data_IF_973296536494
#
_entry.id   IF_973296536494
#
_cell.length_a   1.000
_cell.length_b   1.000
_cell.length_c   1.000
_cell.angle_alpha   90.00
_cell.angle_beta   90.00
_cell.angle_gamma   90.00
#
_symmetry.space_group_name_H-M   'P 1'
#
loop_
_entity.id
_entity.type
_entity.pdbx_description
1 polymer ?
#
# COMPACT_ATOMS: atom_id res chain seq x y z
N UNK A 1 26.90 13.26 9.03
CA UNK A 1 26.31 12.40 9.89
C UNK A 1 24.98 11.31 9.01
N UNK A 2 25.64 10.12 9.12
CA UNK A 2 24.49 9.43 8.20
C UNK A 2 23.54 9.42 9.14
N UNK A 3 22.31 9.91 8.46
CA UNK A 3 20.54 9.46 9.21
C UNK A 3 20.66 8.22 8.71
N UNK A 4 20.57 7.35 9.70
CA UNK A 4 19.95 5.79 9.95
C UNK A 4 18.69 6.19 9.41
N UNK A 5 17.85 6.47 9.15
CA UNK A 5 16.47 5.93 8.60
C UNK A 5 16.45 4.43 9.33
N UNK A 6 15.34 4.44 10.09
CA UNK A 6 14.68 2.84 10.65
C UNK A 6 13.96 2.75 9.40
N UNK A 7 14.57 1.37 9.06
CA UNK A 7 13.89 1.01 7.82
C UNK A 7 12.55 1.02 7.56
N UNK A 8 11.93 1.54 7.22
CA UNK A 8 10.63 1.43 7.24
C UNK A 8 10.05 0.73 5.94
N UNK A 9 10.01 -0.44 6.31
CA UNK A 9 9.59 -1.69 5.37
C UNK A 9 8.54 -1.56 4.86
N UNK A 10 7.87 -0.51 4.17
CA UNK A 10 6.87 -0.27 3.26
C UNK A 10 7.17 -1.15 1.92
N UNK A 11 5.98 -1.93 1.67
CA UNK A 11 5.68 -2.43 0.26
C UNK A 11 5.09 -1.28 -0.32
N UNK A 12 6.14 -0.74 -1.46
CA UNK A 12 5.64 0.28 -1.98
C UNK A 12 6.34 1.88 -1.98
N UNK A 13 6.72 2.80 -2.88
CA UNK A 13 6.99 4.09 -2.72
C UNK A 13 6.25 4.90 -2.64
N UNK A 14 5.57 4.91 -1.31
CA UNK A 14 4.23 5.45 -0.68
C UNK A 14 4.20 7.28 -1.30
N UNK A 15 5.33 7.90 -1.23
CA UNK A 15 5.76 9.35 -1.57
C UNK A 15 5.05 9.41 -3.38
N UNK A 16 5.69 8.56 -3.81
CA UNK A 16 5.29 8.35 -5.30
C UNK A 16 3.41 8.17 -5.92
N UNK A 17 3.17 7.32 -4.71
CA UNK A 17 1.24 6.83 -4.91
C UNK A 17 0.65 8.23 -4.19
N UNK A 18 1.27 8.80 -3.26
CA UNK A 18 0.26 10.19 -2.85
C UNK A 18 0.78 11.81 -3.88
N UNK A 19 1.68 11.50 -4.63
CA UNK A 19 1.78 12.15 -5.42
C UNK A 19 0.95 12.30 -6.80
N UNK A 20 0.48 10.97 -7.18
CA UNK A 20 -0.24 10.05 -7.97
C UNK A 20 -1.76 10.53 -8.06
N UNK A 21 -1.87 10.26 -6.72
CA UNK A 21 -3.65 10.60 -6.05
C UNK A 21 -4.59 12.07 -5.97
N UNK A 22 -5.17 12.56 -7.02
CA UNK A 22 -5.86 13.64 -6.28
C UNK A 22 -6.48 14.22 -5.35
N UNK A 23 -6.55 15.44 -4.81
CA UNK A 23 -6.84 16.25 -3.74
C UNK A 23 -8.17 15.82 -3.38
N UNK A 24 -9.37 15.12 -4.35
CA UNK A 24 -10.84 15.07 -3.49
C UNK A 24 -10.59 13.60 -3.18
N UNK A 25 -9.96 12.77 -3.83
CA UNK A 25 -9.54 11.42 -3.44
C UNK A 25 -8.49 11.11 -2.31
N UNK A 26 -7.51 12.27 -2.04
CA UNK A 26 -6.87 11.98 -0.77
C UNK A 26 -8.05 12.85 0.38
N UNK A 27 -8.78 13.00 0.36
CA UNK A 27 -9.05 14.22 1.29
C UNK A 27 -10.35 12.81 1.34
N UNK A 28 -11.31 11.75 0.68
CA UNK A 28 -11.80 10.94 1.17
C UNK A 28 -11.32 9.58 1.81
N UNK A 29 -10.20 9.36 1.24
CA UNK A 29 -9.44 8.43 1.95
C UNK A 29 -9.06 9.03 3.38
N UNK A 30 -8.85 10.05 3.73
CA UNK A 30 -7.94 10.02 4.92
C UNK A 30 -9.41 10.83 5.72
N UNK A 31 -10.64 10.88 5.47
CA UNK A 31 -12.05 10.61 6.04
C UNK A 31 -12.60 9.38 6.67
N UNK A 32 -12.44 8.57 5.27
CA UNK A 32 -12.49 7.06 5.76
C UNK A 32 -11.44 6.62 6.56
N UNK A 33 -10.42 6.33 6.48
CA UNK A 33 -8.94 6.07 7.42
C UNK A 33 -9.01 6.44 8.90
N UNK A 34 -9.82 8.07 9.16
CA UNK A 34 -10.15 8.58 10.42
C UNK A 34 -11.41 8.02 10.87
N UNK A 35 -12.72 7.52 10.08
CA UNK A 35 -13.71 6.78 10.66
C UNK A 35 -13.31 5.09 10.90
N UNK A 36 -12.53 4.65 10.43
CA UNK A 36 -12.52 3.24 10.65
C UNK A 36 -11.66 2.95 12.13
N UNK A 37 -11.23 3.60 12.78
CA UNK A 37 -10.86 4.08 14.07
C UNK A 37 -9.52 2.49 14.05
N UNK A 38 -8.80 1.96 13.19
CA UNK A 38 -8.35 1.06 13.14
C UNK A 38 -6.32 1.37 13.94
N UNK A 39 -6.38 2.78 14.17
CA UNK A 39 -4.88 3.14 14.44
C UNK A 39 -5.33 3.14 15.64
N UNK A 40 -3.97 3.64 16.81
CA UNK A 40 -3.95 3.90 17.76
C UNK A 40 -2.35 4.08 18.61
N UNK A 41 -2.25 4.71 19.23
CA UNK A 41 -1.23 5.95 19.72
C UNK A 41 -0.10 4.85 19.96
N UNK A 42 -0.26 3.74 20.31
CA UNK A 42 0.63 2.55 20.04
C UNK A 42 1.28 1.88 19.16
N UNK A 43 0.47 2.39 17.49
CA UNK A 43 0.43 1.67 16.21
C UNK A 43 1.96 2.47 15.51
N UNK A 44 2.65 1.43 15.13
CA UNK A 44 4.08 1.67 14.61
C UNK A 44 3.69 2.69 13.32
N UNK A 45 4.53 3.53 12.74
CA UNK A 45 4.53 4.05 11.75
C UNK A 45 3.87 3.27 10.28
N UNK A 46 4.88 2.15 10.26
CA UNK A 46 4.35 1.32 9.32
C UNK A 46 3.04 0.75 9.33
N UNK A 47 2.54 0.46 10.50
CA UNK A 47 1.28 -0.06 10.34
C UNK A 47 0.02 0.76 10.07
N UNK A 48 0.53 2.01 10.46
CA UNK A 48 -0.32 3.15 10.16
C UNK A 48 -0.17 3.54 8.62
N UNK A 49 0.85 3.70 8.17
CA UNK A 49 0.95 3.68 6.79
C UNK A 49 0.42 2.74 5.76
N UNK A 50 0.21 1.53 6.04
CA UNK A 50 -0.26 0.30 5.27
C UNK A 50 -1.81 0.26 5.84
N UNK A 51 -2.00 0.86 7.05
CA UNK A 51 -3.94 0.84 6.84
C UNK A 51 -4.26 1.76 5.58
N UNK A 52 -3.59 3.03 5.85
CA UNK A 52 -4.11 3.90 5.51
C UNK A 52 -3.71 3.65 3.45
N UNK A 53 -2.77 2.98 3.13
CA UNK A 53 -2.72 2.59 1.50
C UNK A 53 -3.97 1.51 1.69
N UNK A 54 -4.17 0.71 1.99
CA UNK A 54 -5.57 -0.22 2.31
C UNK A 54 -6.45 0.32 2.16
N UNK A 55 -7.10 1.74 2.96
CA UNK A 55 -8.13 2.26 2.84
C UNK A 55 -7.87 2.97 1.31
N UNK A 56 -6.76 3.70 0.83
CA UNK A 56 -7.03 3.85 -0.38
C UNK A 56 -6.76 3.34 -1.77
N UNK A 57 -6.32 1.89 -1.87
CA UNK A 57 -6.73 0.93 -2.47
C UNK A 57 -8.25 0.56 -2.58
N UNK A 58 -8.85 0.74 -1.33
CA UNK A 58 -10.20 0.10 -1.77
C UNK A 58 -11.45 1.54 -2.09
N UNK A 59 -11.09 2.70 -2.02
CA UNK A 59 -11.44 3.29 -2.29
C UNK A 59 -11.12 4.15 -4.21
N UNK A 60 -10.17 3.50 -4.05
CA UNK A 60 -9.74 3.79 -5.74
C UNK A 60 -10.76 3.70 -6.58
N UNK A 61 -11.26 4.13 -7.38
CA UNK A 61 -11.97 3.70 -9.14
C UNK A 61 -11.10 3.31 -9.80
N UNK A 62 -11.28 2.78 -11.21
CA UNK A 62 -10.70 2.30 -11.87
C UNK A 62 -9.60 3.09 -12.96
N UNK A 63 -9.88 4.43 -12.89
CA UNK A 63 -9.07 5.69 -13.56
C UNK A 63 -8.04 6.39 -12.55
N UNK A 64 -8.44 6.21 -11.55
CA UNK A 64 -7.88 6.45 -10.86
C UNK A 64 -6.66 5.54 -10.38
N UNK A 65 -7.15 4.11 -9.96
CA UNK A 65 -6.02 3.25 -10.26
C UNK A 65 -5.16 3.26 -10.85
N UNK A 66 -5.89 3.44 -12.69
CA UNK A 66 -4.73 3.17 -13.87
C UNK A 66 -3.77 4.34 -13.74
N UNK A 67 -3.62 5.54 -12.91
CA UNK A 67 -2.55 6.58 -12.23
C UNK A 67 -1.69 6.19 -11.50
N UNK A 68 -2.09 5.41 -10.10
CA UNK A 68 -1.05 4.85 -9.14
C UNK A 68 -0.54 3.96 -9.41
N UNK A 69 -1.01 2.85 -10.17
CA UNK A 69 -0.55 1.41 -10.59
C UNK A 69 0.43 1.15 -10.96
N UNK A 70 1.42 2.18 -11.75
CA UNK A 70 2.88 2.07 -12.24
C UNK A 70 3.61 2.41 -10.71
N UNK A 71 3.09 2.91 -10.11
CA UNK A 71 3.99 3.30 -8.38
C UNK A 71 3.73 1.81 -7.97
N UNK A 72 2.49 0.99 -8.27
CA UNK A 72 2.58 -0.56 -7.34
C UNK A 72 3.28 -1.34 -7.67
N UNK A 73 3.68 -2.23 -6.78
CA UNK A 73 4.31 -3.62 -7.23
C UNK A 73 3.85 -4.56 -6.24
N UNK A 74 3.76 -5.73 -6.81
CA UNK A 74 3.57 -6.75 -6.35
C UNK A 74 5.51 -7.72 -5.84
N UNK A 75 5.71 -8.72 -4.93
CA UNK A 75 5.98 -9.65 -4.63
C UNK A 75 5.85 -10.93 -4.61
N UNK A 76 7.18 -11.71 -6.23
CA UNK A 76 6.73 -13.34 -6.20
C UNK A 76 7.81 -13.63 -4.79
N UNK A 77 6.93 -14.13 -4.56
CA UNK A 77 7.62 -15.08 -3.40
C UNK A 77 8.46 -15.92 -3.66
N UNK A 78 8.73 -15.95 -5.18
CA UNK A 78 9.70 -17.71 -5.89
C UNK A 78 10.75 -16.70 -6.23
N UNK A 79 11.68 -16.30 -6.18
CA UNK A 79 13.36 -16.24 -7.23
C UNK A 79 14.64 -16.61 -6.01
N UNK A 80 15.28 -17.57 -5.78
CA UNK A 80 16.35 -17.76 -5.49
C UNK A 80 17.06 -16.89 -4.40
N UNK A 81 16.53 -16.67 -3.37
CA UNK A 81 17.31 -15.42 -2.75
C UNK A 81 17.04 -14.07 -2.47
N UNK A 82 17.18 -14.05 -3.82
CA UNK A 82 16.57 -12.33 -4.89
C UNK A 82 15.27 -11.95 -4.59
N UNK A 83 14.11 -10.87 -4.09
CA UNK A 83 13.35 -10.34 -3.75
C UNK A 83 12.86 -9.40 -5.34
N UNK A 84 12.27 -10.33 -5.94
CA UNK A 84 11.89 -9.74 -6.94
C UNK A 84 10.87 -9.24 -7.37
N UNK A 85 10.42 -8.36 -8.04
CA UNK A 85 9.16 -7.45 -7.79
C UNK A 85 8.73 -6.85 -9.01
N UNK A 86 7.38 -7.57 -9.44
CA UNK A 86 6.35 -7.47 -10.80
C UNK A 86 5.58 -6.15 -10.43
N UNK A 87 5.41 -5.31 -11.53
CA UNK A 87 4.59 -4.24 -11.71
C UNK A 87 3.04 -4.56 -11.55
N UNK A 88 2.22 -3.99 -10.75
CA UNK A 88 0.92 -4.57 -10.86
C UNK A 88 0.20 -4.10 -12.69
N UNK A 89 -0.75 -4.65 -12.69
CA UNK A 89 -1.32 -4.75 -13.85
C UNK A 89 -2.79 -3.34 -13.50
N UNK A 90 -2.79 -2.29 -14.58
CA UNK A 90 -3.88 -1.40 -14.66
C UNK A 90 -5.26 -1.66 -15.00
N UNK A 91 -5.67 -2.83 -14.72
CA UNK A 91 -6.63 -3.65 -15.06
C UNK A 91 -7.64 -3.64 -13.65
N UNK A 92 -9.19 -3.98 -14.30
CA UNK A 92 -9.88 -4.15 -13.51
C UNK A 92 -9.86 -5.38 -12.39
N UNK A 93 -9.40 -6.24 -13.16
CA UNK A 93 -9.18 -7.62 -12.64
C UNK A 93 -8.18 -7.30 -11.50
N UNK A 94 -7.06 -6.83 -11.59
CA UNK A 94 -6.09 -6.31 -10.70
C UNK A 94 -6.84 -5.45 -9.45
N UNK A 95 -7.08 -4.42 -9.79
CA UNK A 95 -8.13 -3.89 -8.53
C UNK A 95 -8.96 -4.12 -8.20
N UNK A 96 -9.49 -5.39 -8.53
CA UNK A 96 -10.73 -6.33 -7.83
C UNK A 96 -9.62 -7.02 -6.70
N UNK A 97 -8.94 -7.41 -7.63
CA UNK A 97 -7.95 -8.31 -6.42
C UNK A 97 -7.42 -7.91 -5.38
N UNK A 98 -6.97 -6.54 -5.46
CA UNK A 98 -5.97 -6.18 -4.66
C UNK A 98 -7.53 -4.93 -3.61
N UNK A 99 -8.54 -4.52 -4.13
CA UNK A 99 -9.75 -4.22 -3.05
C UNK A 99 -9.89 -5.72 -1.68
N UNK A 100 -10.17 -6.56 -2.41
CA UNK A 100 -10.26 -8.14 -1.99
C UNK A 100 -8.98 -8.50 -1.01
N UNK A 101 -7.86 -8.21 -1.37
CA UNK A 101 -6.73 -8.96 -0.28
C UNK A 101 -5.80 -7.40 -0.10
N UNK A 102 -5.71 -6.32 -0.12
CA UNK A 102 -4.67 -5.53 0.43
C UNK A 102 -4.82 -5.54 1.53
N UNK A 103 -5.33 -5.68 2.61
CA UNK A 103 -5.06 -6.14 4.34
C UNK A 103 -4.34 -7.18 4.90
N UNK A 104 -4.34 -8.22 4.11
CA UNK A 104 -3.92 -9.64 3.65
C UNK A 104 -2.52 -9.40 3.22
N UNK A 105 -2.09 -8.58 2.07
CA UNK A 105 -0.75 -8.47 1.24
C UNK A 105 0.37 -7.50 2.24
N UNK A 106 -0.57 -5.94 3.06
CA UNK A 106 0.08 -5.79 3.83
C UNK A 106 0.37 -6.00 5.18
N UNK A 107 0.01 -7.35 5.33
CA UNK A 107 0.76 -8.25 6.51
C UNK A 107 2.01 -8.66 6.40
N UNK A 108 3.17 -7.82 7.29
CA UNK A 108 4.21 -8.52 7.34
C UNK A 108 4.03 -10.85 7.59
N UNK A 109 4.34 -11.55 6.78
CA UNK A 109 4.97 -12.31 7.09
C UNK A 109 5.65 -13.06 7.82
N UNK A 110 5.38 -13.00 9.24
CA UNK A 110 6.76 -13.92 9.41
C UNK A 110 6.70 -15.07 9.36
N UNK A 111 7.57 -15.69 8.85
CA UNK A 111 8.28 -17.21 8.86
C UNK A 111 8.56 -17.61 10.01
N UNK A 112 7.92 -17.92 10.72
CA UNK A 112 8.09 -18.58 12.04
C UNK A 112 9.61 -20.17 11.78
N UNK A 113 10.71 -19.36 11.12
CA UNK A 113 11.94 -20.42 11.49
C UNK A 113 11.72 -21.13 12.62
#
# INVERSE_FOLDING_TARGET
>A
MKETRQDTRGIGYFETIFSAVDLATMAEVLRQFAFEQEVTEQSKDGEVLNQFISTLIKTLDLDSFQAVAPQLFSYPTTYQGVLEVEEVKATEEELNYLKDNIDALLQEKIEVM
#
